data_IF_143832235652
#
_entry.id   IF_143832235652
#
_cell.length_a   1.000
_cell.length_b   1.000
_cell.length_c   1.000
_cell.angle_alpha   90.00
_cell.angle_beta   90.00
_cell.angle_gamma   90.00
#
_symmetry.space_group_name_H-M   'P 1'
#
loop_
_entity.id
_entity.type
_entity.pdbx_description
1 polymer ?
#
# COMPACT_ATOMS: atom_id res chain seq x y z
N UNK A 1 -4.81 24.34 -0.39
CA UNK A 1 -3.17 23.39 -0.02
C UNK A 1 -4.39 22.08 -0.55
N UNK A 2 -3.52 21.45 -1.65
CA UNK A 2 -4.31 20.20 -2.12
C UNK A 2 -3.80 19.13 -1.14
N UNK A 3 -5.00 18.37 -0.39
CA UNK A 3 -4.79 17.54 0.30
C UNK A 3 -3.42 16.38 0.29
N UNK A 4 -3.08 15.86 0.89
CA UNK A 4 -1.67 15.20 1.06
C UNK A 4 -1.97 13.93 -0.27
N UNK A 5 -2.84 13.36 -0.30
CA UNK A 5 -3.76 12.62 -0.61
C UNK A 5 -3.41 12.66 -2.61
N UNK A 6 -3.46 14.37 -3.03
CA UNK A 6 -3.17 14.18 -4.30
C UNK A 6 -1.72 13.56 -4.73
N UNK A 7 -1.90 12.31 -4.94
CA UNK A 7 -0.52 12.22 -6.15
C UNK A 7 -0.87 12.57 -7.72
N UNK A 8 -0.25 13.89 -7.92
CA UNK A 8 -0.77 14.24 -9.15
C UNK A 8 -0.04 13.51 -10.42
N UNK A 9 0.86 12.98 -10.18
CA UNK A 9 1.47 12.04 -11.18
C UNK A 9 0.72 10.36 -11.46
N UNK A 10 0.02 10.01 -10.44
CA UNK A 10 -0.81 8.80 -11.19
C UNK A 10 -2.22 9.11 -10.60
N UNK A 11 -3.12 9.33 -11.82
CA UNK A 11 -4.38 9.28 -11.63
C UNK A 11 -5.35 8.27 -12.58
N UNK A 12 -6.39 8.11 -12.28
CA UNK A 12 -7.17 7.03 -12.78
C UNK A 12 -8.40 7.47 -13.57
N UNK A 13 -9.11 7.07 -14.77
CA UNK A 13 -9.96 6.98 -14.62
C UNK A 13 -10.89 5.71 -15.41
N UNK A 14 -12.17 6.06 -15.37
CA UNK A 14 -13.47 4.81 -16.30
C UNK A 14 -13.30 3.89 -14.77
N UNK A 15 -14.03 2.39 -15.26
CA UNK A 15 -14.32 1.49 -14.40
C UNK A 15 -14.15 0.40 -15.19
N UNK A 16 -13.48 -1.03 -14.33
CA UNK A 16 -14.08 -2.36 -14.97
C UNK A 16 -13.06 -2.00 -16.25
N UNK A 17 -13.63 -2.82 -17.23
CA UNK A 17 -13.01 -2.48 -18.29
C UNK A 17 -12.66 -1.57 -19.16
N UNK A 18 -12.71 -0.31 -18.75
CA UNK A 18 -12.41 1.21 -19.71
C UNK A 18 -11.85 1.55 -18.59
N UNK A 19 -11.46 0.90 -17.20
CA UNK A 19 -10.30 1.45 -16.38
C UNK A 19 -8.63 2.26 -16.67
N UNK A 20 -8.31 3.14 -16.70
CA UNK A 20 -7.09 3.56 -17.38
C UNK A 20 -5.98 4.15 -16.01
N UNK A 21 -4.82 3.63 -15.78
CA UNK A 21 -3.90 4.44 -15.09
C UNK A 21 -3.35 6.08 -15.60
N UNK A 22 -3.25 6.72 -15.60
CA UNK A 22 -2.52 8.35 -16.34
C UNK A 22 -1.01 8.29 -15.22
N UNK A 23 -0.22 8.71 -15.87
CA UNK A 23 1.35 8.36 -15.06
C UNK A 23 1.85 10.08 -15.85
N UNK A 24 2.33 10.58 -15.28
CA UNK A 24 3.23 11.94 -15.30
C UNK A 24 4.76 11.97 -15.24
N UNK A 25 5.44 11.51 -16.09
CA UNK A 25 7.00 11.82 -16.19
C UNK A 25 7.30 12.03 -14.80
N UNK A 26 8.82 11.95 -14.54
CA UNK A 26 9.83 12.37 -13.46
C UNK A 26 9.88 13.27 -13.44
N UNK A 27 10.24 14.70 -12.33
CA UNK A 27 10.35 15.51 -12.68
C UNK A 27 12.48 16.00 -12.98
N UNK A 28 13.06 15.67 -11.91
CA UNK A 28 13.85 15.39 -11.84
C UNK A 28 14.75 13.58 -12.34
N UNK A 29 15.99 13.65 -12.21
CA UNK A 29 16.80 12.41 -12.33
C UNK A 29 16.49 11.62 -11.11
N UNK A 30 15.93 10.26 -11.20
CA UNK A 30 15.52 9.67 -9.90
C UNK A 30 17.11 9.38 -8.96
N UNK A 31 16.97 9.48 -7.93
CA UNK A 31 18.28 8.78 -6.97
C UNK A 31 18.17 7.46 -7.19
N UNK A 32 18.79 7.04 -5.62
CA UNK A 32 18.31 5.26 -5.08
C UNK A 32 16.83 5.45 -4.91
N UNK A 33 16.37 4.20 -5.07
CA UNK A 33 14.95 3.56 -4.27
C UNK A 33 14.91 4.18 -2.68
N UNK A 34 15.88 3.91 -1.83
CA UNK A 34 15.79 4.56 -0.43
C UNK A 34 16.08 6.03 -0.31
N UNK A 35 17.00 6.62 -0.95
CA UNK A 35 17.22 8.36 -0.88
C UNK A 35 15.53 8.65 -2.12
N UNK A 36 14.96 8.24 -2.92
CA UNK A 36 13.79 8.86 -3.20
C UNK A 36 12.48 8.85 -2.08
N UNK A 37 12.33 7.63 -1.55
CA UNK A 37 11.49 7.47 -0.36
C UNK A 37 12.09 8.44 1.04
N UNK A 38 12.98 8.60 0.94
CA UNK A 38 13.74 9.53 2.52
C UNK A 38 13.01 11.11 1.94
N UNK A 39 13.68 11.44 0.58
CA UNK A 39 12.76 12.58 0.23
C UNK A 39 11.10 12.78 0.32
N UNK A 40 10.67 11.71 -0.12
CA UNK A 40 9.02 11.34 -0.10
C UNK A 40 8.87 11.60 1.25
N UNK A 41 9.44 11.11 2.20
CA UNK A 41 9.08 10.75 3.70
C UNK A 41 9.60 12.72 4.07
N UNK A 42 10.24 13.55 3.62
CA UNK A 42 10.44 15.02 3.65
C UNK A 42 9.61 15.78 3.49
N UNK A 43 8.96 15.61 1.98
CA UNK A 43 7.78 16.02 1.65
C UNK A 43 6.77 15.87 2.49
N UNK A 44 6.27 14.75 2.97
CA UNK A 44 5.27 15.06 3.63
C UNK A 44 5.28 15.35 5.14
N UNK A 45 6.37 15.26 5.86
CA UNK A 45 6.54 16.17 6.79
C UNK A 45 6.19 17.56 6.92
N UNK A 46 6.90 18.15 6.42
CA UNK A 46 7.00 19.66 5.89
C UNK A 46 5.60 20.54 5.20
N UNK A 47 4.38 19.11 4.60
CA UNK A 47 3.22 19.08 3.96
C UNK A 47 2.18 18.91 5.09
N UNK A 48 2.48 18.06 6.32
CA UNK A 48 1.56 17.39 6.87
C UNK A 48 1.20 18.80 8.02
N UNK A 49 -0.37 18.94 7.83
CA UNK A 49 -0.78 19.95 8.92
C UNK A 49 -1.23 19.40 10.10
N UNK A 50 -0.51 18.52 10.78
CA UNK A 50 -0.88 17.22 11.90
C UNK A 50 0.30 16.38 12.13
N UNK A 51 0.34 16.04 13.25
CA UNK A 51 1.30 14.30 13.61
C UNK A 51 1.12 13.47 12.28
N UNK A 52 2.38 13.13 12.17
CA UNK A 52 2.26 11.82 11.36
C UNK A 52 2.31 10.56 12.01
N UNK A 53 1.17 10.17 11.74
CA UNK A 53 0.93 8.63 11.91
C UNK A 53 1.24 7.55 10.39
N UNK A 54 2.09 6.44 11.25
CA UNK A 54 2.58 5.26 10.30
C UNK A 54 1.72 4.14 10.73
N UNK A 55 0.44 3.93 9.42
CA UNK A 55 -0.34 2.89 9.80
C UNK A 55 0.75 1.24 9.15
N UNK A 56 1.41 0.76 10.70
CA UNK A 56 1.99 -0.39 10.77
C UNK A 56 1.22 -1.44 10.48
N UNK A 57 1.29 -2.26 9.46
CA UNK A 57 0.65 -4.52 9.69
C UNK A 57 1.79 -4.73 10.31
N UNK A 58 3.35 -4.43 9.97
CA UNK A 58 4.01 -5.63 10.63
C UNK A 58 4.56 -6.25 9.06
N UNK A 59 4.18 -6.33 8.28
CA UNK A 59 4.48 -6.54 6.89
C UNK A 59 6.00 -5.69 6.39
N UNK A 60 6.13 -6.26 5.25
CA UNK A 60 7.34 -5.79 4.65
C UNK A 60 7.76 -4.80 4.26
N UNK A 61 6.70 -3.70 3.44
CA UNK A 61 6.32 -2.73 3.39
C UNK A 61 5.96 -1.80 4.14
N UNK A 62 5.44 -2.19 5.25
CA UNK A 62 5.01 -1.02 6.06
C UNK A 62 6.29 -1.03 7.18
N UNK A 63 7.34 -2.27 7.39
CA UNK A 63 8.24 -2.08 7.93
C UNK A 63 9.53 -1.27 7.62
N UNK A 64 9.37 -1.16 6.06
CA UNK A 64 10.72 -0.37 5.00
C UNK A 64 10.08 1.09 5.45
N UNK A 65 9.14 1.75 5.14
CA UNK A 65 8.26 2.64 5.08
C UNK A 65 9.08 3.28 6.74
N UNK A 66 8.28 2.47 7.86
CA UNK A 66 8.58 2.89 9.47
C UNK A 66 10.08 3.23 9.65
N UNK A 67 11.52 2.02 8.57
CA UNK A 67 12.48 2.34 9.01
C UNK A 67 13.10 3.79 8.02
N UNK A 68 12.18 4.33 6.89
CA UNK A 68 12.81 5.12 6.10
C UNK A 68 12.19 6.80 6.88
N UNK A 69 11.20 6.57 7.95
CA UNK A 69 10.94 7.77 8.44
C UNK A 69 11.60 8.22 9.31
N UNK A 70 12.06 7.07 10.56
CA UNK A 70 13.56 6.83 11.28
C UNK A 70 14.79 7.32 10.69
N UNK A 71 15.18 7.12 9.59
CA UNK A 71 16.16 7.59 8.70
C UNK A 71 16.30 8.82 8.32
N UNK A 72 15.40 9.23 8.19
CA UNK A 72 15.05 10.62 7.62
C UNK A 72 14.82 11.57 9.06
N UNK A 73 15.63 11.07 10.04
CA UNK A 73 15.13 12.10 11.11
C UNK A 73 13.44 12.51 11.67
N UNK A 74 12.37 12.17 10.80
CA UNK A 74 11.52 12.58 11.37
C UNK A 74 10.60 11.92 12.11
N UNK A 75 9.75 12.83 13.26
CA UNK A 75 9.32 12.26 14.88
C UNK A 75 7.73 12.19 13.72
N UNK A 76 7.09 11.08 14.26
CA UNK A 76 6.08 10.10 13.72
C UNK A 76 5.60 9.41 15.19
N UNK A 77 4.59 8.98 15.04
CA UNK A 77 3.71 8.14 15.71
C UNK A 77 3.48 6.51 14.54
N UNK A 78 3.06 6.04 15.80
CA UNK A 78 3.05 4.41 14.75
C UNK A 78 1.64 3.57 15.28
N UNK A 79 0.56 3.63 14.30
CA UNK A 79 -0.43 2.92 14.30
C UNK A 79 -0.91 1.28 13.77
N UNK A 80 -1.05 0.57 15.02
CA UNK A 80 -1.22 -1.04 14.32
C UNK A 80 -3.04 -0.95 14.45
N UNK A 81 -3.34 -1.69 13.63
CA UNK A 81 -4.94 -1.79 13.63
C UNK A 81 -5.09 -3.24 13.97
N UNK A 82 -5.96 -3.93 14.95
CA UNK A 82 -6.17 -4.95 15.56
C UNK A 82 -7.60 -5.35 15.70
N UNK A 83 -7.88 -6.79 15.25
CA UNK A 83 -9.00 -7.79 15.66
C UNK A 83 -9.05 -8.79 16.68
N UNK A 84 -8.05 -8.19 17.57
CA UNK A 84 -8.04 -8.97 18.55
C UNK A 84 -7.20 -10.27 18.38
N UNK A 85 -7.62 -11.41 18.33
CA UNK A 85 -7.22 -12.95 18.30
C UNK A 85 -7.27 -13.12 16.98
N UNK A 86 -8.29 -12.46 16.12
CA UNK A 86 -8.25 -12.68 14.51
C UNK A 86 -7.22 -12.02 13.49
N UNK A 87 -6.13 -10.92 13.95
CA UNK A 87 -5.20 -10.69 13.03
C UNK A 87 -3.52 -10.77 13.78
N UNK A 88 -4.10 -11.94 15.83
CA UNK A 88 -2.47 -11.62 16.53
C UNK A 88 -1.48 -12.08 15.46
N UNK A 89 -1.81 -13.06 14.30
CA UNK A 89 -0.70 -13.89 13.58
C UNK A 89 -0.35 -12.86 12.72
N UNK A 90 -0.79 -12.16 12.07
CA UNK A 90 -0.18 -10.73 11.71
C UNK A 90 0.65 -9.69 12.33
N UNK A 91 -0.31 -9.07 13.17
CA UNK A 91 0.11 -8.08 14.32
C UNK A 91 1.54 -8.19 15.08
N UNK A 92 1.72 -9.44 15.14
CA UNK A 92 3.02 -10.37 16.38
C UNK A 92 4.14 -9.49 15.95
N UNK A 93 4.07 -9.50 14.37
CA UNK A 93 5.66 -8.74 14.01
C UNK A 93 5.62 -7.15 13.86
N UNK A 94 4.57 -6.55 13.95
CA UNK A 94 4.36 -5.23 14.41
C UNK A 94 4.52 -4.37 15.82
N UNK A 95 4.02 -5.63 16.81
CA UNK A 95 4.75 -5.22 18.28
C UNK A 95 6.04 -5.56 18.79
N UNK A 96 6.34 -6.82 18.13
CA UNK A 96 7.89 -7.03 18.35
C UNK A 96 9.07 -6.03 17.75
N UNK A 97 8.60 -5.62 16.57
CA UNK A 97 9.54 -4.51 15.96
C UNK A 97 9.31 -3.06 16.95
N UNK A 98 8.07 -2.77 16.80
CA UNK A 98 7.75 -1.59 18.00
C UNK A 98 8.26 -1.61 19.39
N UNK A 99 8.34 -3.12 20.45
CA UNK A 99 9.10 -3.21 21.58
C UNK A 99 11.00 -2.70 21.05
N UNK A 100 11.33 -3.91 20.32
CA UNK A 100 13.04 -3.79 19.62
C UNK A 100 13.50 -2.46 19.94
N UNK A 101 12.46 -1.37 19.13
CA UNK A 101 12.94 -0.20 18.60
C UNK A 101 12.51 1.36 19.62
N UNK A 102 11.70 0.34 20.98
CA UNK A 102 10.95 1.23 21.85
C UNK A 102 9.80 2.25 21.66
N UNK A 103 8.97 2.06 20.55
CA UNK A 103 7.81 2.53 20.13
C UNK A 103 6.92 2.13 20.55
N UNK A 104 6.52 3.12 21.43
CA UNK A 104 4.97 2.90 21.95
C UNK A 104 3.70 3.19 20.75
N UNK A 105 3.36 1.85 20.25
CA UNK A 105 1.81 2.21 18.97
C UNK A 105 0.77 2.77 19.56
N UNK A 106 0.46 3.29 18.65
CA UNK A 106 -1.38 3.19 18.93
C UNK A 106 -2.15 2.62 18.28
N UNK A 107 -2.87 1.56 19.25
CA UNK A 107 -3.55 0.67 18.94
C UNK A 107 -5.02 1.10 19.01
N UNK A 108 -5.69 0.61 17.47
CA UNK A 108 -6.86 0.85 16.64
C UNK A 108 -7.30 -0.48 17.06
N UNK A 109 -8.29 -0.83 18.71
CA UNK A 109 -8.79 -2.34 18.31
C UNK A 109 -10.16 -1.81 17.53
N UNK A 110 -10.46 -2.27 16.81
CA UNK A 110 -11.79 -3.34 15.94
C UNK A 110 -12.37 -4.48 16.42
N UNK A 111 -13.86 -4.28 17.08
CA UNK A 111 -14.85 -5.59 17.23
C UNK A 111 -15.04 -6.06 15.68
N UNK A 112 -14.02 -6.71 15.04
CA UNK A 112 -14.40 -7.03 13.77
C UNK A 112 -15.85 -7.71 13.24
N UNK A 113 -15.90 -8.61 14.33
CA UNK A 113 -17.51 -9.25 13.93
C UNK A 113 -19.00 -8.70 14.75
N UNK A 114 -18.46 -7.57 15.25
CA UNK A 114 -19.14 -6.62 15.40
C UNK A 114 -19.36 -5.73 13.87
N UNK A 115 -18.50 -5.05 13.45
CA UNK A 115 -18.35 -4.53 12.39
C UNK A 115 -19.28 -4.96 11.15
N UNK A 116 -18.74 -6.44 10.71
CA UNK A 116 -18.97 -7.57 9.65
C UNK A 116 -20.89 -7.30 10.19
N UNK A 117 -21.38 -7.62 11.48
CA UNK A 117 -22.62 -8.10 11.85
C UNK A 117 -23.78 -6.81 11.80
N UNK A 118 -23.08 -5.96 12.13
CA UNK A 118 -23.72 -4.18 11.87
C UNK A 118 -24.20 -3.88 10.62
N UNK A 119 -23.77 -4.40 9.40
CA UNK A 119 -23.32 -3.79 8.44
C UNK A 119 -22.57 -2.63 7.56
N UNK A 120 -21.96 -2.39 8.51
CA UNK A 120 -20.85 -0.99 8.71
C UNK A 120 -20.07 -1.57 7.24
N UNK A 121 -18.91 -2.96 7.58
CA UNK A 121 -18.66 -3.42 6.36
C UNK A 121 -18.74 -3.29 4.92
N UNK A 122 -20.49 -3.24 4.54
CA UNK A 122 -21.42 -3.08 3.61
C UNK A 122 -21.08 -1.75 3.17
N UNK A 123 -21.51 -0.31 4.37
CA UNK A 123 -21.46 0.59 3.95
C UNK A 123 -19.96 1.25 3.99
N UNK A 124 -18.72 0.96 4.39
CA UNK A 124 -17.79 1.83 4.18
C UNK A 124 -17.16 0.78 2.67
N UNK A 125 -17.81 -0.40 2.64
CA UNK A 125 -17.30 -0.77 1.05
C UNK A 125 -17.87 -0.16 -0.11
N UNK A 126 -18.77 0.34 0.01
CA UNK A 126 -19.84 0.73 -1.06
C UNK A 126 -19.36 2.87 -1.42
N UNK A 127 -19.00 2.88 -0.27
CA UNK A 127 -18.49 4.38 -0.23
C UNK A 127 -17.47 4.50 -0.57
N UNK A 128 -16.15 3.30 -0.56
CA UNK A 128 -15.11 3.36 -0.91
C UNK A 128 -15.17 2.81 -2.40
N UNK A 129 -15.66 2.27 -3.07
CA UNK A 129 -15.89 1.00 -3.81
C UNK A 129 -14.81 -0.13 -4.51
N UNK A 130 -14.82 -0.76 -2.94
CA UNK A 130 -13.98 -1.54 -2.54
C UNK A 130 -14.07 -3.21 -3.03
N UNK A 131 -13.46 -3.86 -3.34
CA UNK A 131 -13.37 -5.20 -4.01
C UNK A 131 -12.35 -6.13 -3.47
N UNK A 132 -12.31 -6.06 -2.40
CA UNK A 132 -11.56 -6.53 -0.84
C UNK A 132 -11.91 -6.92 0.18
N UNK A 133 -12.12 -8.08 0.63
CA UNK A 133 -13.02 -8.05 2.09
C UNK A 133 -11.99 -7.26 3.42
N UNK A 134 -10.90 -7.16 3.29
CA UNK A 134 -10.08 -6.95 4.27
C UNK A 134 -9.86 -5.41 4.67
N UNK A 135 -10.09 -4.46 2.85
CA UNK A 135 -9.85 -3.30 2.75
C UNK A 135 -11.01 -2.05 3.82
N UNK A 136 -12.15 -2.58 3.63
CA UNK A 136 -13.06 -1.53 4.77
C UNK A 136 -12.27 -1.91 6.50
N UNK A 137 -12.66 -2.73 6.91
CA UNK A 137 -11.97 -3.29 8.14
C UNK A 137 -10.76 -1.94 7.95
N UNK A 138 -9.35 -2.02 7.25
CA UNK A 138 -8.80 -1.15 7.35
C UNK A 138 -8.79 0.42 7.59
N UNK A 139 -9.94 0.36 6.20
CA UNK A 139 -10.32 1.84 6.07
C UNK A 139 -11.15 2.68 7.65
N UNK A 140 -11.54 1.53 8.41
CA UNK A 140 -12.61 1.70 9.27
C UNK A 140 -11.94 2.48 10.47
N UNK A 141 -10.59 1.65 10.28
CA UNK A 141 -9.56 1.57 12.00
C UNK A 141 -8.98 2.97 11.15
N UNK A 142 -8.36 3.72 10.46
CA UNK A 142 -7.89 4.86 9.60
C UNK A 142 -8.94 6.22 10.30
N UNK A 143 -10.42 5.86 10.21
CA UNK A 143 -11.35 7.10 10.33
C UNK A 143 -11.17 6.64 11.77
N UNK A 144 -10.64 6.08 12.68
CA UNK A 144 -10.59 6.44 14.30
C UNK A 144 -8.91 7.30 14.44
N UNK A 145 -7.91 7.47 13.52
CA UNK A 145 -6.76 7.99 13.37
C UNK A 145 -6.73 9.53 13.68
N UNK A 146 -6.63 10.10 14.73
CA UNK A 146 -6.16 11.93 14.49
C UNK A 146 -4.90 12.30 14.17
N UNK A 147 -4.90 12.47 12.83
CA UNK A 147 -3.41 13.03 12.34
C UNK A 147 -3.57 12.24 11.67
N UNK A 148 -2.09 12.90 10.43
CA UNK A 148 -1.74 13.00 9.07
C UNK A 148 -1.60 11.55 9.13
N UNK A 149 -1.94 10.81 8.03
CA UNK A 149 -2.39 9.27 8.45
C UNK A 149 -1.50 8.80 7.06
N UNK A 150 -0.11 8.13 7.07
CA UNK A 150 0.80 7.62 5.95
C UNK A 150 0.66 5.84 5.85
N UNK A 151 0.20 5.23 4.92
CA UNK A 151 0.38 3.93 4.75
C UNK A 151 1.51 3.29 3.51
N UNK A 152 2.16 2.60 3.67
CA UNK A 152 2.86 1.93 2.56
C UNK A 152 2.49 0.81 1.31
N UNK A 153 1.32 1.26 0.72
CA UNK A 153 1.21 0.91 -0.48
C UNK A 153 1.77 1.71 -1.55
N UNK A 154 1.38 0.87 -2.62
CA UNK A 154 1.89 1.74 -3.96
C UNK A 154 2.94 1.16 -4.20
N UNK A 155 4.22 -0.10 -3.94
CA UNK A 155 5.29 -0.40 -4.04
C UNK A 155 4.54 -1.19 -5.80
N UNK A 156 5.60 -0.53 -6.72
CA UNK A 156 5.62 -1.37 -8.22
C UNK A 156 5.30 -2.38 -8.28
N UNK A 157 4.25 -2.91 -9.01
CA UNK A 157 3.96 -4.64 -8.89
C UNK A 157 4.80 -4.95 -10.27
N UNK A 158 5.86 -5.79 -10.64
CA UNK A 158 5.96 -6.12 -12.02
C UNK A 158 6.29 -7.39 -12.00
N UNK A 159 5.61 -8.38 -13.10
CA UNK A 159 5.52 -10.15 -12.77
C UNK A 159 5.95 -10.37 -14.38
N UNK A 160 6.13 -11.31 -14.28
CA UNK A 160 6.42 -11.85 -15.33
C UNK A 160 5.71 -12.91 -16.25
N UNK A 161 5.04 -13.01 -17.19
CA UNK A 161 4.41 -13.59 -17.94
C UNK A 161 5.06 -14.83 -19.33
N UNK A 162 5.53 -15.41 -18.83
CA UNK A 162 6.18 -16.38 -20.24
C UNK A 162 7.42 -15.63 -20.46
N UNK A 163 7.86 -14.36 -19.91
CA UNK A 163 9.32 -13.76 -20.20
C UNK A 163 9.01 -12.60 -20.69
N UNK A 164 7.71 -11.90 -20.78
CA UNK A 164 7.79 -10.71 -20.94
C UNK A 164 7.13 -10.23 -19.26
N UNK A 165 8.10 -9.24 -18.85
CA UNK A 165 7.68 -8.58 -17.59
C UNK A 165 7.28 -7.58 -17.53
N UNK A 166 5.99 -7.25 -17.23
CA UNK A 166 4.77 -6.09 -16.70
C UNK A 166 4.75 -5.51 -15.47
N UNK A 167 4.33 -4.41 -15.85
CA UNK A 167 4.07 -3.56 -15.18
C UNK A 167 2.88 -3.61 -14.48
N UNK A 168 2.11 -4.06 -13.47
CA UNK A 168 0.29 -4.30 -13.45
C UNK A 168 -0.04 -3.54 -12.53
N UNK A 169 -1.27 -2.72 -12.46
CA UNK A 169 -1.84 -1.97 -11.75
C UNK A 169 -3.45 -2.58 -11.66
N UNK A 170 -4.12 -2.51 -10.44
CA UNK A 170 -5.28 -2.66 -10.36
C UNK A 170 -6.19 -1.42 -9.92
N UNK A 171 -7.42 -1.68 -10.40
CA UNK A 171 -8.35 -0.71 -9.80
C UNK A 171 -8.80 -0.55 -8.14
N UNK A 172 -8.23 -1.90 -7.70
CA UNK A 172 -8.14 -2.01 -6.01
C UNK A 172 -7.67 -0.69 -5.51
N UNK A 173 -6.46 -0.16 -6.12
CA UNK A 173 -5.61 1.12 -5.41
C UNK A 173 -6.53 2.47 -5.36
N UNK A 174 -7.84 2.60 -6.03
CA UNK A 174 -8.72 3.46 -5.57
C UNK A 174 -9.85 3.44 -4.62
N UNK A 175 -10.09 1.89 -4.19
CA UNK A 175 -10.46 2.51 -2.50
C UNK A 175 -10.11 2.77 -1.48
N UNK A 176 -9.05 2.76 -1.32
CA UNK A 176 -8.04 3.50 -0.42
C UNK A 176 -8.23 5.24 -0.50
N UNK A 177 -7.84 5.81 -2.19
CA UNK A 177 -8.18 7.27 -2.86
C UNK A 177 -9.44 7.56 -2.40
N UNK A 178 -10.09 6.78 -2.55
CA UNK A 178 -11.65 7.33 -2.22
C UNK A 178 -11.80 7.69 -1.01
N UNK A 179 -11.57 6.40 -0.26
CA UNK A 179 -11.89 6.98 1.03
C UNK A 179 -11.34 7.77 1.87
N UNK A 180 -9.93 7.74 1.50
CA UNK A 180 -9.21 9.27 1.95
C UNK A 180 -9.82 10.22 1.19
N UNK A 181 -10.28 10.75 0.08
CA UNK A 181 -10.62 11.87 -0.20
C UNK A 181 -12.05 11.98 0.45
N UNK A 182 -13.00 11.11 0.18
CA UNK A 182 -14.67 11.04 1.01
C UNK A 182 -14.70 11.50 2.47
N UNK A 183 -13.76 10.86 3.07
CA UNK A 183 -13.86 11.25 4.44
C UNK A 183 -12.98 12.18 4.86
N UNK A 184 -12.37 13.08 3.95
CA UNK A 184 -11.57 14.07 3.82
C UNK A 184 -10.15 13.89 5.49
N UNK A 185 -9.74 12.62 5.12
CA UNK A 185 -8.58 11.95 6.05
C UNK A 185 -7.04 12.81 5.20
N UNK A 186 -6.64 13.58 6.48
CA UNK A 186 -5.22 14.09 6.15
C UNK A 186 -4.45 12.63 5.79
N UNK A 187 -3.59 13.13 5.02
CA UNK A 187 -2.44 11.64 4.72
C UNK A 187 -2.53 11.17 3.23
N UNK A 188 -1.55 9.79 3.13
CA UNK A 188 -1.87 8.82 1.83
C UNK A 188 -1.42 7.81 2.05
N UNK A 189 -2.41 6.99 1.60
CA UNK A 189 -2.36 5.88 1.36
C UNK A 189 -1.23 5.17 1.12
N UNK A 190 -0.30 5.78 -0.32
CA UNK A 190 0.42 5.23 -1.39
C UNK A 190 1.98 5.54 -1.30
N UNK A 191 2.44 5.90 0.05
CA UNK A 191 3.79 6.20 0.31
C UNK A 191 4.46 5.25 -0.71
N UNK A 192 4.95 3.99 -1.05
CA UNK A 192 5.76 3.49 -2.16
C UNK A 192 5.46 3.98 -3.35
N UNK A 193 4.79 4.84 -3.36
CA UNK A 193 4.79 5.72 -4.81
C UNK A 193 4.23 6.90 -4.88
N UNK A 194 4.74 7.27 -3.75
CA UNK A 194 4.54 9.00 -3.69
C UNK A 194 4.68 9.76 -4.75
N UNK A 195 6.21 9.55 -4.97
CA UNK A 195 6.59 10.49 -6.46
C UNK A 195 6.92 9.44 -8.06
N UNK A 196 6.96 10.21 -9.24
CA UNK A 196 7.30 9.24 -9.91
C UNK A 196 8.62 8.94 -9.62
N UNK A 197 9.72 9.74 -9.21
CA UNK A 197 10.65 9.52 -8.99
C UNK A 197 11.62 8.03 -7.82
N UNK A 198 10.11 7.40 -7.34
CA UNK A 198 10.28 6.61 -6.00
C UNK A 198 9.85 5.25 -6.87
N UNK A 199 8.35 5.44 -7.60
CA UNK A 199 8.42 4.53 -8.76
C UNK A 199 9.53 4.15 -9.85
N UNK A 200 10.35 5.03 -10.46
CA UNK A 200 10.98 5.06 -11.71
C UNK A 200 12.39 4.29 -10.56
N UNK A 201 12.97 4.96 -9.90
CA UNK A 201 13.85 4.52 -8.89
C UNK A 201 14.37 2.76 -8.46
N UNK A 202 13.22 2.14 -8.20
CA UNK A 202 12.44 1.17 -7.58
C UNK A 202 12.74 0.82 -9.05
N UNK A 203 12.10 0.75 -10.39
CA UNK A 203 11.66 -0.35 -11.15
C UNK A 203 13.64 -0.59 -11.83
N UNK A 204 14.05 1.31 -11.31
CA UNK A 204 15.39 0.78 -12.27
C UNK A 204 16.72 0.11 -11.17
N UNK A 205 16.17 -0.27 -9.83
CA UNK A 205 17.11 -0.61 -9.03
C UNK A 205 17.59 -2.14 -9.97
N UNK A 206 19.04 -2.34 -9.38
CA UNK A 206 19.64 -3.41 -10.17
C UNK A 206 18.92 -4.88 -9.98
N UNK A 207 18.79 -4.74 -8.72
CA UNK A 207 17.83 -6.09 -8.86
C UNK A 207 16.59 -6.66 -9.09
N UNK A 208 15.88 -5.50 -9.33
CA UNK A 208 14.51 -5.24 -10.34
C UNK A 208 14.66 -5.78 -11.64
N UNK A 209 15.65 -5.04 -12.00
CA UNK A 209 16.90 -5.05 -13.76
C UNK A 209 17.41 -6.30 -13.57
N UNK A 210 17.65 -6.98 -12.57
CA UNK A 210 18.70 -8.52 -12.59
C UNK A 210 17.37 -9.65 -12.45
N UNK A 211 16.12 -9.21 -11.84
CA UNK A 211 15.10 -9.65 -11.75
C UNK A 211 14.58 -10.28 -13.23
N UNK A 212 14.11 -8.98 -13.72
CA UNK A 212 13.79 -8.60 -14.88
C UNK A 212 14.62 -9.60 -16.41
N UNK A 213 15.97 -9.30 -16.09
CA UNK A 213 17.10 -9.69 -17.40
C UNK A 213 17.33 -11.01 -17.33
N UNK A 214 17.16 -12.14 -15.93
CA UNK A 214 17.33 -13.19 -15.74
C UNK A 214 15.99 -13.96 -16.08
N UNK A 215 16.27 -14.52 -17.23
CA UNK A 215 15.40 -15.43 -18.05
C UNK A 215 14.98 -16.55 -17.36
N UNK A 216 14.75 -16.29 -15.93
CA UNK A 216 13.90 -17.46 -15.32
C UNK A 216 12.88 -18.25 -15.24
N UNK A 217 12.53 -19.11 -15.68
CA UNK A 217 11.43 -19.73 -15.94
C UNK A 217 10.49 -19.67 -14.76
N UNK A 218 8.95 -19.23 -14.22
CA UNK A 218 8.10 -19.20 -13.11
C UNK A 218 7.56 -18.08 -13.43
N UNK A 219 6.59 -17.85 -12.07
CA UNK A 219 5.64 -17.28 -12.08
C UNK A 219 6.77 -16.11 -10.59
N UNK A 220 7.93 -15.40 -11.35
CA UNK A 220 8.38 -14.33 -10.37
C UNK A 220 7.28 -12.92 -10.47
N UNK A 221 7.69 -12.25 -9.43
CA UNK A 221 7.44 -10.42 -9.62
C UNK A 221 8.01 -10.28 -8.42
N UNK A 222 8.01 -8.41 -8.35
CA UNK A 222 8.27 -8.11 -7.19
C UNK A 222 7.63 -8.33 -5.86
N UNK A 223 6.35 -8.94 -6.14
CA UNK A 223 6.39 -9.12 -4.52
C UNK A 223 6.93 -10.30 -3.77
N UNK A 224 7.10 -11.19 -4.69
CA UNK A 224 7.68 -12.36 -4.21
C UNK A 224 9.34 -12.07 -3.77
N UNK A 225 9.83 -11.17 -4.56
CA UNK A 225 11.14 -10.70 -4.60
C UNK A 225 11.37 -9.23 -3.59
N UNK A 226 10.72 -8.84 -3.12
CA UNK A 226 10.61 -7.69 -2.13
C UNK A 226 11.42 -7.98 -0.96
N UNK A 227 11.56 -9.08 -0.42
CA UNK A 227 12.82 -8.64 0.83
C UNK A 227 13.77 -8.69 0.40
N UNK A 228 14.13 -9.79 -0.83
CA UNK A 228 15.81 -9.22 -1.74
C UNK A 228 15.83 -8.09 -1.95
N UNK A 229 15.07 -7.08 -2.42
CA UNK A 229 14.94 -5.73 -2.48
C UNK A 229 15.39 -4.84 -1.44
N UNK A 230 14.58 -4.88 -0.81
CA UNK A 230 14.48 -3.79 0.77
C UNK A 230 15.62 -4.20 1.56
N UNK A 231 15.96 -5.53 2.02
CA UNK A 231 17.34 -5.79 2.51
C UNK A 231 18.49 -5.55 1.91
N UNK A 232 18.29 -4.12 0.74
CA UNK A 232 19.63 -3.90 0.60
C UNK A 232 19.59 -2.42 1.45
N UNK A 233 18.79 -1.84 2.27
CA UNK A 233 19.00 -0.57 2.34
C UNK A 233 18.84 -0.72 4.44
N UNK A 234 18.04 -2.01 4.12
CA UNK A 234 17.50 -2.71 6.01
C UNK A 234 17.90 -3.76 5.97
N UNK A 235 18.31 -3.90 7.43
CA UNK A 235 17.79 -5.80 7.82
C UNK A 235 16.71 -6.39 8.27
N UNK A 236 16.04 -6.51 7.39
CA UNK A 236 14.47 -7.06 7.72
C UNK A 236 14.28 -7.99 7.51
N UNK A 237 13.49 -8.86 8.73
CA UNK A 237 13.20 -10.76 8.74
C UNK A 237 12.66 -11.24 7.90
N UNK A 238 12.45 -12.16 7.13
CA UNK A 238 11.38 -12.71 6.01
C UNK A 238 10.48 -13.40 7.04
N UNK A 239 9.62 -12.99 6.56
CA UNK A 239 8.06 -13.65 7.08
C UNK A 239 7.07 -13.54 6.30
N UNK A 240 6.32 -14.76 6.33
CA UNK A 240 4.84 -14.74 5.48
C UNK A 240 3.91 -13.39 5.50
N UNK A 241 3.42 -13.66 4.23
CA UNK A 241 2.43 -12.66 4.06
C UNK A 241 0.80 -13.29 4.37
N UNK A 242 0.62 -12.03 5.28
CA UNK A 242 -0.73 -12.06 5.62
C UNK A 242 -1.72 -10.94 5.16
N UNK A 243 -2.99 -11.27 5.28
CA UNK A 243 -3.84 -9.81 4.75
C UNK A 243 -4.27 -9.49 6.14
N UNK A 244 -4.47 -10.24 7.48
CA UNK A 244 -4.81 -10.10 8.98
C UNK A 244 -6.03 -10.91 8.77
N UNK A 245 -6.97 -11.48 7.76
CA UNK A 245 -8.18 -11.88 7.60
C UNK A 245 -8.18 -13.35 7.76
N UNK A 246 -7.26 -14.16 7.75
CA UNK A 246 -6.96 -15.52 7.73
C UNK A 246 -7.80 -16.69 8.20
N UNK A 247 -7.81 -15.63 10.15
CA UNK A 247 -8.65 -16.45 10.78
C UNK A 247 -10.13 -16.34 10.86
N UNK A 248 -10.68 -14.86 10.33
CA UNK A 248 -11.44 -14.93 9.80
C UNK A 248 -12.93 -15.45 8.66
N UNK A 249 -11.62 -15.45 7.64
CA UNK A 249 -12.02 -16.38 6.77
C UNK A 249 -12.28 -18.22 6.92
N UNK A 250 -11.80 -18.03 7.98
CA UNK A 250 -12.67 -19.72 8.51
C UNK A 250 -13.71 -19.85 9.42
N UNK A 251 -14.59 -18.43 9.84
CA UNK A 251 -15.83 -18.60 10.81
C UNK A 251 -16.59 -18.35 9.77
N UNK A 252 -17.97 -18.67 10.40
CA UNK A 252 -19.10 -18.56 9.53
C UNK A 252 -19.71 -17.38 9.49
N UNK A 253 -18.75 -15.86 9.36
CA UNK A 253 -18.80 -14.67 9.13
C UNK A 253 -19.09 -14.36 8.14
N UNK A 254 -18.27 -15.20 7.26
CA UNK A 254 -17.96 -15.47 5.99
C UNK A 254 -19.57 -15.43 4.66
N UNK A 255 -20.19 -15.90 6.39
CA UNK A 255 -21.84 -16.17 5.28
C UNK A 255 -22.44 -15.12 5.35
N UNK A 256 -21.87 -13.51 5.61
CA UNK A 256 -22.94 -13.12 5.76
C UNK A 256 -23.13 -11.92 4.51
N UNK A 257 -24.45 -11.49 4.62
CA UNK A 257 -24.47 -10.81 2.99
C UNK A 257 -23.59 -9.68 2.51
N UNK A 258 -23.08 -9.66 3.90
CA UNK A 258 -21.93 -8.24 3.23
C UNK A 258 -21.10 -8.89 1.98
N UNK A 259 -20.46 -9.99 2.15
CA UNK A 259 -19.84 -10.47 1.37
C UNK A 259 -20.01 -11.06 -0.22
N UNK A 260 -21.37 -10.74 -0.44
CA UNK A 260 -22.42 -11.21 -1.90
C UNK A 260 -21.88 -9.57 -2.14
N UNK A 261 -21.99 -8.57 -1.04
CA UNK A 261 -21.93 -6.97 -1.49
C UNK A 261 -20.68 -6.77 -2.37
N UNK A 262 -19.53 -7.30 -1.55
CA UNK A 262 -18.42 -7.36 -1.80
C UNK A 262 -18.08 -7.94 -3.37
N UNK A 263 -18.60 -9.06 -3.62
CA UNK A 263 -18.11 -9.32 -4.52
C UNK A 263 -18.97 -8.95 -5.67
N UNK A 264 -19.75 -8.29 -5.84
CA UNK A 264 -20.47 -7.66 -6.81
C UNK A 264 -19.35 -6.46 -7.03
N UNK A 265 -19.51 -5.74 -5.85
CA UNK A 265 -18.35 -4.64 -6.23
C UNK A 265 -17.23 -5.09 -6.86
N UNK A 266 -16.69 -6.18 -6.64
CA UNK A 266 -15.44 -7.03 -6.71
C UNK A 266 -15.26 -6.87 -9.22
N UNK A 267 -16.83 -7.40 -9.00
CA UNK A 267 -17.33 -8.01 -10.33
C UNK A 267 -16.91 -6.36 -11.28
N UNK A 268 -17.70 -5.24 -10.56
CA UNK A 268 -18.06 -4.32 -10.94
C UNK A 268 -16.29 -2.92 -11.21
N UNK A 269 -15.72 -3.40 -10.06
CA UNK A 269 -14.28 -2.62 -10.12
C UNK A 269 -13.27 -3.39 -10.46
N UNK A 270 -13.21 -4.10 -11.32
CA UNK A 270 -11.96 -5.44 -11.43
C UNK A 270 -11.29 -4.72 -12.83
N UNK A 271 -11.35 -3.65 -13.00
CA UNK A 271 -9.92 -3.02 -13.98
C UNK A 271 -8.80 -3.28 -13.95
N UNK A 272 -8.08 -3.62 -14.59
CA UNK A 272 -6.71 -4.15 -14.88
C UNK A 272 -5.69 -3.28 -16.05
N UNK A 273 -4.68 -2.50 -15.18
CA UNK A 273 -4.04 -1.88 -16.19
C UNK A 273 -2.71 -2.36 -16.39
N UNK A 274 -1.62 -2.78 -17.41
CA UNK A 274 -0.64 -2.86 -17.71
C UNK A 274 -0.18 -2.52 -18.99
N UNK A 275 1.44 -2.21 -18.74
CA UNK A 275 2.28 -2.00 -19.49
C UNK A 275 4.05 -3.08 -19.21
N UNK A 276 4.19 -3.23 -20.28
CA UNK A 276 5.96 -3.89 -20.02
C UNK A 276 6.71 -2.82 -19.76
N UNK A 277 7.87 -3.26 -18.62
CA UNK A 277 8.98 -3.22 -17.78
C UNK A 277 9.35 -1.89 -19.15
N UNK A 278 10.10 -2.20 -19.97
CA UNK A 278 10.34 -0.99 -20.77
C UNK A 278 9.64 0.09 -20.98
N UNK A 279 8.28 0.17 -21.80
CA UNK A 279 7.51 0.80 -21.81
C UNK A 279 6.84 2.06 -20.26
N UNK A 280 6.97 1.51 -19.20
CA UNK A 280 6.97 1.93 -18.00
C UNK A 280 8.00 2.84 -17.64
N UNK A 281 9.10 2.21 -17.80
CA UNK A 281 10.48 2.47 -17.36
C UNK A 281 10.76 4.04 -18.28
N UNK A 282 10.14 4.04 -19.81
CA UNK A 282 10.65 5.11 -20.48
C UNK A 282 9.09 6.23 -20.23
N UNK A 283 7.88 5.66 -19.90
CA UNK A 283 6.76 6.47 -19.93
C UNK A 283 7.09 8.00 -18.65
N UNK A 284 7.85 7.01 -17.56
CA UNK A 284 7.99 8.35 -16.78
C UNK A 284 9.26 8.77 -16.41
N UNK A 285 10.57 8.32 -17.21
CA UNK A 285 11.66 9.00 -17.43
C UNK A 285 11.44 10.09 -17.91
N UNK A 286 12.07 10.99 -17.87
CA UNK A 286 12.05 12.64 -17.87
C UNK A 286 12.16 12.48 -19.45
N UNK A 287 11.29 13.54 -19.83
CA UNK A 287 11.55 13.73 -21.40
C UNK A 287 12.60 14.47 -21.33
N UNK A 288 13.48 13.82 -22.81
CA UNK A 288 14.99 14.47 -23.07
C UNK A 288 14.65 15.49 -23.89
#
# INVERSE_FOLDING_TARGET
MLPLTHNEYFTTSGHGASWKVHLKPCTQVPKSFYEECIRAAQILYESASSPLILLFSGGLDSEYMVNIFKDAGIDFKVAIISYGDYNTHDTIYAYNYCEANGIVPIIIDIDIEHFIISGKIIEIANAAKCCAYQIPSIMYGISKIDGTVIMANGEPYVKNFDGDWRWEETERVNSYMNWFTSQGIDGTPDFLRYTPEITLSFLKDPRVVQLVNNKLSGKLSTRTSKHMIYSRDFELAQRPKFTGWEQIEKTSLMNNEAFSVINDLKKQYNGVFELSWTKICQHISIES
#
